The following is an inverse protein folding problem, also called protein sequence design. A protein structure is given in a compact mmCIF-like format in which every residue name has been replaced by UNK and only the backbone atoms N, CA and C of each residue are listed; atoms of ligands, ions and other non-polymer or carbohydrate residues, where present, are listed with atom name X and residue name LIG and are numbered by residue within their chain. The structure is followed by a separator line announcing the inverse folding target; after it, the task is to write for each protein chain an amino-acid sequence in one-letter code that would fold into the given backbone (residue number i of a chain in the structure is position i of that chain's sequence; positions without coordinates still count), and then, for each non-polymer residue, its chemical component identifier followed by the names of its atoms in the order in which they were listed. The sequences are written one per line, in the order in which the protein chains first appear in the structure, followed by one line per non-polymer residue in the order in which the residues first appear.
data_IF_758520599835
#
_entry.id   IF_758520599835
#
_cell.length_a   1.000
_cell.length_b   1.000
_cell.length_c   1.000
_cell.angle_alpha   90.00
_cell.angle_beta   90.00
_cell.angle_gamma   90.00
#
_symmetry.space_group_name_H-M   'P 1'
#
loop_
_entity.id
_entity.type
_entity.pdbx_description
1 polymer ?
#
# COMPACT_ATOMS: atom_id res chain seq x y z
N UNK A 1 15.66 9.64 8.28
CA UNK A 1 15.41 10.57 6.70
C UNK A 1 14.26 11.19 6.86
N UNK A 2 14.14 12.39 6.59
CA UNK A 2 13.36 13.53 6.34
C UNK A 2 12.50 12.77 4.74
N UNK A 3 11.51 11.63 4.77
CA UNK A 3 11.13 11.74 3.37
C UNK A 3 9.66 12.30 3.20
N UNK A 4 9.21 12.17 1.98
CA UNK A 4 7.93 12.94 1.80
C UNK A 4 7.10 11.94 2.27
N UNK A 5 5.90 13.00 2.54
CA UNK A 5 4.62 12.66 3.40
C UNK A 5 3.73 12.21 2.08
N UNK A 6 2.54 11.36 2.55
CA UNK A 6 1.63 11.21 1.96
C UNK A 6 0.68 12.33 1.14
N UNK A 7 0.22 12.55 0.21
CA UNK A 7 -0.65 13.43 -0.43
C UNK A 7 -1.94 13.48 0.40
N UNK A 8 -1.82 14.98 0.21
CA UNK A 8 -3.12 15.99 0.97
C UNK A 8 -4.60 14.45 1.19
N UNK A 9 -5.14 14.61 -0.28
CA UNK A 9 -5.79 13.73 -1.18
C UNK A 9 -6.33 12.10 0.09
N UNK A 10 -4.84 11.43 -0.38
CA UNK A 10 -4.34 9.89 0.15
C UNK A 10 -4.87 10.56 1.68
N UNK A 11 -4.19 11.29 2.51
CA UNK A 11 -4.40 11.58 4.21
C UNK A 11 -5.61 11.35 4.14
N UNK A 12 -6.62 12.32 3.80
CA UNK A 12 -8.04 12.64 3.76
C UNK A 12 -8.95 11.32 3.53
N UNK A 13 -8.60 10.53 2.41
CA UNK A 13 -9.45 9.53 2.15
C UNK A 13 -9.17 8.37 3.73
N UNK A 14 -8.43 7.86 3.95
CA UNK A 14 -7.28 7.11 5.08
C UNK A 14 -8.15 7.97 6.34
N UNK A 15 -8.31 9.10 6.69
CA UNK A 15 -9.11 10.07 7.95
C UNK A 15 -10.75 9.64 7.27
N UNK A 16 -11.12 8.69 6.53
CA UNK A 16 -12.60 8.88 6.57
C UNK A 16 -13.13 8.49 7.69
N UNK A 17 -14.25 9.05 8.27
CA UNK A 17 -15.49 8.43 9.78
C UNK A 17 -15.64 6.74 8.97
N UNK A 18 -16.07 5.75 9.95
CA UNK A 18 -16.51 4.65 9.98
C UNK A 18 -17.99 4.34 9.05
N UNK A 19 -18.50 3.99 8.65
CA UNK A 19 -19.73 3.58 7.95
C UNK A 19 -20.10 2.55 8.54
N UNK A 20 -21.46 2.67 8.82
CA UNK A 20 -22.80 1.93 9.61
C UNK A 20 -23.14 0.21 8.86
N UNK A 21 -23.13 0.80 7.32
CA UNK A 21 -23.68 -0.22 6.54
C UNK A 21 -22.70 -0.76 5.23
N UNK A 22 -23.19 -1.69 4.62
CA UNK A 22 -22.07 -2.44 3.72
C UNK A 22 -22.38 -1.53 2.79
N UNK A 23 -23.23 -0.91 1.99
CA UNK A 23 -23.18 -0.05 0.89
C UNK A 23 -22.59 0.89 1.00
N UNK A 24 -22.38 1.66 2.55
CA UNK A 24 -22.24 3.02 2.19
C UNK A 24 -20.25 2.61 2.37
N UNK A 25 -19.57 1.17 3.08
CA UNK A 25 -18.49 0.91 3.10
C UNK A 25 -17.85 0.81 1.91
N UNK A 26 -18.93 -0.15 1.03
CA UNK A 26 -18.71 -0.36 -0.68
C UNK A 26 -18.14 1.01 -1.23
N UNK A 27 -19.39 2.10 -1.13
CA UNK A 27 -19.04 3.60 -1.84
C UNK A 27 -17.80 3.89 -1.53
N UNK A 28 -17.45 3.94 0.45
CA UNK A 28 -15.94 4.13 0.91
C UNK A 28 -14.95 3.50 -0.03
N UNK A 29 -14.84 2.24 0.07
CA UNK A 29 -13.68 1.73 -0.80
C UNK A 29 -13.44 1.98 -1.75
N UNK A 30 -14.44 2.20 -3.08
CA UNK A 30 -14.21 2.61 -4.03
C UNK A 30 -13.42 3.98 -4.61
N UNK A 31 -14.00 5.35 -3.34
CA UNK A 31 -13.41 6.21 -2.78
C UNK A 31 -12.06 6.26 -2.77
N UNK A 32 -11.47 5.18 -1.92
CA UNK A 32 -10.24 5.38 -1.26
C UNK A 32 -9.66 4.57 -2.35
N UNK A 33 -10.27 3.45 -3.27
CA UNK A 33 -9.27 2.99 -4.14
C UNK A 33 -9.01 4.26 -5.59
N UNK A 34 -9.90 4.69 -5.64
CA UNK A 34 -9.51 5.84 -6.72
C UNK A 34 -8.21 6.96 -6.56
N UNK A 35 -8.44 7.05 -5.37
CA UNK A 35 -7.14 7.65 -4.75
C UNK A 35 -5.61 7.00 -5.11
N UNK A 36 -6.19 6.06 -4.53
CA UNK A 36 -4.55 5.32 -3.67
C UNK A 36 -4.11 4.34 -5.25
N UNK A 37 -5.02 4.38 -6.27
CA UNK A 37 -4.70 3.15 -7.46
C UNK A 37 -3.48 4.13 -7.74
N UNK A 38 -3.42 5.21 -8.18
CA UNK A 38 -2.39 5.78 -9.06
C UNK A 38 -2.95 6.40 -10.49
N UNK A 39 -2.33 7.39 -11.45
CA UNK A 39 -2.89 7.85 -12.43
C UNK A 39 -2.91 7.07 -13.49
N UNK A 40 -1.63 6.04 -13.70
CA UNK A 40 -1.54 5.56 -15.31
C UNK A 40 -2.56 4.18 -15.66
N UNK A 41 -2.74 3.45 -14.52
CA UNK A 41 -3.17 2.25 -14.63
C UNK A 41 -5.25 2.63 -14.31
N UNK A 42 -5.85 1.25 -15.30
CA UNK A 42 -7.21 1.48 -15.16
C UNK A 42 -7.79 0.60 -13.80
N UNK A 43 -7.90 1.46 -12.98
CA UNK A 43 -9.13 1.07 -11.84
C UNK A 43 -10.16 -0.23 -12.38
N UNK A 44 -10.24 -1.44 -11.35
CA UNK A 44 -10.79 -2.29 -12.15
C UNK A 44 -11.67 -2.32 -10.65
N UNK A 45 -13.15 -1.45 -11.38
CA UNK A 45 -14.23 -0.68 -10.12
C UNK A 45 -14.80 -2.34 -9.69
N UNK A 46 -15.19 -2.82 -10.40
CA UNK A 46 -15.75 -4.61 -10.64
C UNK A 46 -14.93 -5.55 -8.99
N UNK A 47 -14.17 -5.31 -9.38
CA UNK A 47 -12.99 -6.44 -8.62
C UNK A 47 -13.03 -5.71 -6.68
N UNK A 48 -12.81 -3.82 -6.95
CA UNK A 48 -12.84 -2.92 -5.66
C UNK A 48 -14.46 -3.68 -5.12
N UNK A 49 -15.58 -3.32 -5.63
CA UNK A 49 -16.54 -3.94 -4.93
C UNK A 49 -16.93 -5.21 -4.25
N UNK A 50 -16.72 -6.18 -5.28
CA UNK A 50 -16.35 -7.52 -4.73
C UNK A 50 -15.56 -7.79 -3.33
N UNK A 51 -14.51 -7.32 -3.63
CA UNK A 51 -13.67 -7.65 -2.66
C UNK A 51 -14.36 -6.72 -1.24
N UNK A 52 -14.80 -5.63 -1.33
CA UNK A 52 -15.32 -4.76 0.06
C UNK A 52 -16.51 -5.22 0.47
N UNK A 53 -17.33 -6.13 -0.55
CA UNK A 53 -18.37 -6.67 0.13
C UNK A 53 -17.70 -8.09 0.66
N UNK A 54 -17.08 -8.70 0.52
CA UNK A 54 -16.23 -9.82 1.16
C UNK A 54 -15.73 -9.41 1.95
N UNK A 55 -14.94 -8.58 2.19
CA UNK A 55 -14.53 -8.05 3.80
C UNK A 55 -15.28 -7.89 4.27
N UNK A 56 -16.09 -6.89 4.18
CA UNK A 56 -17.63 -6.47 5.18
C UNK A 56 -18.23 -7.70 5.97
N UNK A 57 -18.30 -8.85 4.87
CA UNK A 57 -19.25 -10.20 5.40
C UNK A 57 -18.43 -10.79 5.74
N UNK A 58 -16.57 -10.69 6.10
CA UNK A 58 -15.89 -11.69 6.76
C UNK A 58 -15.59 -10.84 8.15
N UNK A 59 -15.31 -9.83 8.20
CA UNK A 59 -15.45 -8.96 9.44
C UNK A 59 -15.01 -7.21 9.17
N UNK A 60 -16.02 -6.52 9.33
CA UNK A 60 -15.89 -4.71 9.31
C UNK A 60 -15.56 -4.77 11.31
N UNK A 61 -14.43 -4.31 10.49
CA UNK A 61 -14.05 -3.93 12.15
C UNK A 61 -13.15 -2.23 12.30
N UNK A 62 -13.72 -1.34 12.68
CA UNK A 62 -13.28 0.09 12.37
C UNK A 62 -12.37 0.23 13.31
N UNK A 63 -12.26 -0.36 14.25
CA UNK A 63 -11.35 0.38 15.65
C UNK A 63 -10.20 -0.65 15.20
N UNK A 64 -10.05 -1.56 14.01
CA UNK A 64 -8.84 -1.89 13.46
C UNK A 64 -7.49 -1.42 13.24
N UNK A 65 -8.72 -0.34 11.85
CA UNK A 65 -7.87 0.89 11.46
C UNK A 65 -6.97 1.62 12.32
N UNK A 66 -7.70 2.09 13.55
CA UNK A 66 -7.29 3.10 14.54
C UNK A 66 -6.56 2.88 15.26
N UNK A 67 -6.13 1.11 15.38
CA UNK A 67 -5.03 0.45 16.11
C UNK A 67 -3.51 0.09 15.44
N UNK A 68 -4.06 0.35 14.06
CA UNK A 68 -2.85 0.14 13.05
C UNK A 68 -2.40 1.48 12.50
N UNK A 69 -3.14 2.15 12.57
CA UNK A 69 -2.48 3.79 12.34
C UNK A 69 -1.45 4.34 13.51
N UNK A 70 -2.20 4.02 15.19
CA UNK A 70 -1.72 4.11 16.01
C UNK A 70 -0.38 3.47 16.16
N UNK A 71 -0.10 2.15 15.99
CA UNK A 71 0.88 1.33 15.72
C UNK A 71 1.78 1.96 14.84
N UNK A 72 1.24 2.52 13.55
CA UNK A 72 2.61 2.90 12.30
C UNK A 72 2.86 4.22 13.21
N UNK A 73 2.52 5.09 13.77
CA UNK A 73 3.21 6.44 14.12
C UNK A 73 3.95 6.26 15.47
N UNK A 74 3.54 5.27 16.19
CA UNK A 74 4.47 5.14 17.22
C UNK A 74 5.64 3.89 17.06
N UNK A 75 5.75 3.31 15.68
CA UNK A 75 6.81 2.65 15.56
C UNK A 75 8.09 3.38 15.22
N UNK A 76 8.23 4.54 14.94
CA UNK A 76 9.00 5.45 14.34
C UNK A 76 9.71 5.15 13.48
N UNK A 77 11.32 5.96 13.41
CA UNK A 77 11.84 4.74 12.29
C UNK A 77 12.73 4.15 12.78
N UNK A 78 12.75 2.74 11.33
CA UNK A 78 12.84 1.51 11.67
C UNK A 78 13.92 1.51 10.92
N UNK A 79 14.94 2.08 10.24
CA UNK A 79 16.56 2.25 9.80
C UNK A 79 17.48 1.43 9.95
N UNK A 80 17.93 1.70 11.51
CA UNK A 80 18.62 1.01 12.51
C UNK A 80 18.72 -0.49 12.32
N UNK A 81 16.99 -0.66 12.20
CA UNK A 81 16.65 -1.94 12.47
C UNK A 81 16.72 -3.07 11.48
N UNK A 82 16.37 -1.78 10.43
CA UNK A 82 16.96 -2.77 8.51
C UNK A 82 18.25 -3.05 8.54
N UNK A 83 19.17 -2.40 9.11
CA UNK A 83 20.64 -2.49 8.51
C UNK A 83 20.83 -3.59 9.41
N UNK A 84 20.15 -4.40 9.89
CA UNK A 84 20.45 -5.89 10.53
C UNK A 84 19.42 -7.12 9.85
N UNK A 85 19.02 -6.93 8.97
CA UNK A 85 18.14 -7.59 8.38
C UNK A 85 19.23 -8.60 7.61
N UNK A 86 19.23 -9.89 7.64
CA UNK A 86 20.81 -10.52 6.85
C UNK A 86 19.84 -11.46 5.62
N UNK A 87 18.47 -11.33 5.74
CA UNK A 87 17.52 -12.34 4.52
C UNK A 87 17.53 -12.22 3.26
N UNK A 88 17.51 -12.54 2.26
CA UNK A 88 17.35 -11.86 1.07
C UNK A 88 16.10 -11.13 0.92
N UNK A 89 15.83 -10.01 0.69
CA UNK A 89 14.93 -9.10 0.43
C UNK A 89 14.90 -8.60 -0.69
N UNK A 90 13.04 -8.84 -1.33
CA UNK A 90 13.00 -7.29 -2.52
C UNK A 90 12.13 -6.45 -1.92
N UNK A 91 12.11 -4.95 -2.21
CA UNK A 91 11.36 -4.25 -2.54
C UNK A 91 10.52 -4.00 -3.67
N UNK A 92 9.58 -3.99 -3.38
CA UNK A 92 8.59 -3.83 -4.59
C UNK A 92 7.76 -2.34 -4.31
N UNK A 93 7.96 -1.69 -4.98
CA UNK A 93 7.13 -0.46 -4.91
C UNK A 93 6.52 0.33 -5.96
N UNK A 94 5.06 1.25 -6.04
CA UNK A 94 4.52 2.07 -7.35
C UNK A 94 5.51 3.45 -7.31
N UNK A 95 6.01 3.97 -8.68
CA UNK A 95 5.98 5.59 -8.74
C UNK A 95 5.49 6.68 -8.77
N UNK A 96 4.31 6.29 -8.76
CA UNK A 96 3.32 7.38 -8.12
C UNK A 96 2.30 6.85 -7.21
N UNK A 97 2.84 5.97 -5.96
CA UNK A 97 2.00 6.16 -4.91
C UNK A 97 2.18 7.29 -3.95
N UNK A 98 0.68 7.65 -4.19
CA UNK A 98 0.39 8.68 -3.44
C UNK A 98 0.26 8.77 -1.77
N UNK A 99 0.14 7.22 -1.35
CA UNK A 99 0.04 7.32 0.27
C UNK A 99 1.34 6.78 1.04
N UNK A 100 2.51 6.27 0.63
CA UNK A 100 3.71 6.16 0.79
C UNK A 100 4.67 6.60 -0.46
N UNK A 101 5.07 7.70 -0.63
CA UNK A 101 6.27 7.83 -1.83
C UNK A 101 7.29 7.30 -1.67
N UNK A 102 7.64 6.95 -3.37
CA UNK A 102 8.74 6.00 -3.83
C UNK A 102 9.83 6.05 -2.59
N UNK A 103 10.04 7.21 -2.51
CA UNK A 103 11.34 7.58 -1.31
C UNK A 103 11.60 6.56 -0.12
N UNK A 104 9.88 6.41 0.61
CA UNK A 104 10.25 4.97 1.16
C UNK A 104 10.58 3.72 0.68
N UNK A 105 10.26 3.46 -0.38
CA UNK A 105 10.54 2.35 -0.49
C UNK A 105 12.13 2.05 -1.11
N UNK A 106 12.30 3.07 -1.67
CA UNK A 106 13.85 3.29 -2.31
C UNK A 106 14.81 3.09 -0.65
N UNK A 107 14.42 4.14 0.41
CA UNK A 107 14.98 4.08 1.66
C UNK A 107 15.06 2.68 2.55
N UNK A 108 14.16 2.17 2.51
CA UNK A 108 13.83 0.67 2.71
C UNK A 108 14.67 -0.28 2.11
N UNK A 109 14.73 -0.58 1.18
CA UNK A 109 15.89 -1.17 0.10
C UNK A 109 17.28 -0.74 0.27
N UNK A 110 17.49 0.29 0.02
CA UNK A 110 19.38 1.07 0.55
C UNK A 110 19.49 0.83 2.27
N UNK A 111 18.63 0.35 3.38
CA UNK A 111 18.73 0.24 4.89
C UNK A 111 18.95 -1.49 4.74
N UNK A 112 18.24 -1.88 3.86
CA UNK A 112 18.43 -3.44 4.17
C UNK A 112 20.07 -3.82 3.40
N UNK A 113 20.75 -4.95 3.93
CA UNK A 113 21.80 -5.05 3.04
C UNK A 113 21.53 -6.03 2.10
N UNK A 114 21.95 -5.84 0.96
CA UNK A 114 21.80 -6.65 -0.37
C UNK A 114 20.27 -6.71 -0.41
N UNK A 115 19.45 -6.15 -0.40
CA UNK A 115 18.04 -5.82 -0.86
C UNK A 115 17.79 -5.34 -2.08
N UNK A 116 17.21 -6.08 -2.91
CA UNK A 116 16.81 -5.83 -4.61
C UNK A 116 15.56 -4.69 -4.41
N UNK A 117 15.36 -4.02 -5.25
CA UNK A 117 14.30 -2.64 -5.39
C UNK A 117 13.91 -3.21 -6.94
N UNK A 118 12.49 -3.30 -6.74
CA UNK A 118 11.90 -3.01 -8.33
C UNK A 118 10.43 -1.91 -7.91
N UNK A 119 11.15 -1.11 -8.98
CA UNK A 119 10.09 0.29 -9.31
C UNK A 119 9.06 -0.07 -10.11
N UNK A 120 7.82 -0.20 -9.96
CA UNK A 120 7.06 -0.33 -10.72
C UNK A 120 6.13 1.11 -11.34
N UNK A 121 6.71 1.02 -12.38
CA UNK A 121 6.42 3.06 -12.97
C UNK A 121 5.14 2.96 -13.43
N UNK A 122 4.50 4.23 -12.72
CA UNK A 122 2.92 4.83 -12.21
C UNK A 122 2.13 4.04 -11.72
N UNK A 123 2.55 2.90 -10.86
CA UNK A 123 1.37 1.82 -10.21
C UNK A 123 1.19 3.18 -8.74
N UNK A 124 0.39 2.69 -8.53
CA UNK A 124 -0.01 3.46 -6.84
C UNK A 124 0.38 3.21 -5.97
N UNK A 125 -0.80 3.08 -5.23
CA UNK A 125 -0.62 2.43 -3.75
C UNK A 125 -1.20 0.73 -3.73
N UNK A 126 -1.88 0.22 -4.67
CA UNK A 126 -2.47 -0.83 -4.88
C UNK A 126 -2.16 -1.54 -6.28
N UNK A 127 -2.16 -2.70 -6.42
CA UNK A 127 -1.36 -3.41 -7.26
C UNK A 127 -2.39 -3.12 -9.10
N UNK A 128 -1.79 -2.70 -9.65
CA UNK A 128 -2.82 -3.12 -10.81
C UNK A 128 -3.00 -4.05 -11.66
N UNK A 129 -4.29 -4.61 -11.94
CA UNK A 129 -4.20 -6.15 -13.17
C UNK A 129 -3.01 -5.94 -14.38
N UNK A 130 -2.85 -4.95 -14.60
CA UNK A 130 -1.84 -5.41 -15.80
C UNK A 130 -0.33 -5.63 -15.50
N UNK A 131 -0.33 -5.14 -14.13
CA UNK A 131 1.07 -5.57 -13.24
C UNK A 131 1.27 -6.29 -12.71
N UNK A 132 0.21 -7.47 -12.42
CA UNK A 132 0.57 -8.83 -11.30
C UNK A 132 1.29 -9.90 -12.36
N UNK A 133 1.16 -10.16 -13.43
CA UNK A 133 2.48 -10.71 -14.39
C UNK A 133 3.82 -10.35 -13.55
N UNK A 134 4.16 -8.87 -13.98
CA UNK A 134 5.76 -8.28 -13.67
C UNK A 134 5.86 -8.75 -11.96
N UNK A 135 5.34 -7.87 -11.39
CA UNK A 135 4.87 -8.75 -9.64
C UNK A 135 5.24 -9.76 -9.43
N UNK A 136 4.62 -10.34 -9.63
CA UNK A 136 4.76 -12.53 -9.88
C UNK A 136 5.91 -12.95 -9.94
N UNK A 137 6.38 -12.36 -11.73
CA UNK A 137 7.76 -12.76 -11.96
C UNK A 137 9.09 -12.33 -11.34
N UNK A 138 9.09 -11.06 -10.69
CA UNK A 138 10.25 -10.54 -9.48
C UNK A 138 9.85 -11.56 -8.39
N UNK A 139 8.90 -11.68 -7.64
CA UNK A 139 8.81 -12.46 -5.94
C UNK A 139 9.15 -14.01 -6.99
N UNK A 140 8.95 -14.62 -8.37
CA UNK A 140 9.64 -15.83 -8.08
C UNK A 140 10.88 -16.15 -8.76
N UNK A 141 11.73 -15.02 -9.55
CA UNK A 141 13.28 -14.45 -9.70
C UNK A 141 13.51 -14.16 -8.20
N UNK A 142 13.25 -14.39 -7.11
CA UNK A 142 13.30 -13.57 -6.00
C UNK A 142 13.94 -14.95 -5.07
N UNK A 143 12.76 -15.70 -5.17
CA UNK A 143 12.45 -17.03 -4.08
C UNK A 143 13.16 -18.09 -4.47
N UNK A 144 13.73 -17.91 -5.82
CA UNK A 144 13.93 -19.00 -6.48
C UNK A 144 15.88 -19.32 -6.29
#
# INVERSE_FOLDING_TARGET
PNLPQATPEATAVLLTPPVSNKADYITSELKVAKVLHGPVYKLDEEFVRNYAERSWDRNYCPQGLSRQLGAILMSGSRSEALKKVKIPTLVIHGSADPLVPVEGGKDTAKSVPGAKLEIIEGMGHSFPTEKVPQIVKAILQHTA
#
